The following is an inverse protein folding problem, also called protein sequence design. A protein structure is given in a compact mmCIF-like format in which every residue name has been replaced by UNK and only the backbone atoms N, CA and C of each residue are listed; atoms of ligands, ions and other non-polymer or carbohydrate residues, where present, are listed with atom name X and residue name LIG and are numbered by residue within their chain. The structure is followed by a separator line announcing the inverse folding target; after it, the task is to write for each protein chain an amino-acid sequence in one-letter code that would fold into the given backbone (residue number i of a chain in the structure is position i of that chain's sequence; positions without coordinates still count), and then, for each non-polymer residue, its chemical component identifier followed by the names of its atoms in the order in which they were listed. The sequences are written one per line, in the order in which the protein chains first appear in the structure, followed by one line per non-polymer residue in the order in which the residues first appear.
data_IF_774134778897
#
_entry.id   IF_774134778897
#
_cell.length_a   1.000
_cell.length_b   1.000
_cell.length_c   1.000
_cell.angle_alpha   90.00
_cell.angle_beta   90.00
_cell.angle_gamma   90.00
#
_symmetry.space_group_name_H-M   'P 1'
#
loop_
_entity.id
_entity.type
_entity.pdbx_description
1 polymer ?
#
# COMPACT_ATOMS: atom_id res chain seq x y z
N UNK A 1 10.00 10.81 -24.03
CA UNK A 1 9.53 10.36 -24.72
C UNK A 1 8.94 9.29 -24.56
N UNK A 2 7.33 8.90 -25.10
CA UNK A 2 6.52 8.18 -24.79
C UNK A 2 6.88 6.65 -25.50
N UNK A 3 7.11 5.08 -24.50
CA UNK A 3 7.94 4.14 -25.63
C UNK A 3 6.49 3.65 -26.79
N UNK A 4 7.38 3.56 -27.84
CA UNK A 4 7.01 3.27 -29.09
C UNK A 4 6.09 1.98 -29.36
N UNK A 5 5.28 1.19 -27.95
CA UNK A 5 4.42 0.25 -27.97
C UNK A 5 3.34 1.17 -27.50
N UNK A 6 3.08 1.90 -27.10
CA UNK A 6 2.20 3.04 -26.59
C UNK A 6 1.38 3.67 -27.73
N UNK A 7 1.96 3.88 -28.80
CA UNK A 7 2.10 4.98 -29.95
C UNK A 7 1.05 4.07 -31.04
N UNK A 8 1.43 2.62 -31.14
CA UNK A 8 1.20 1.82 -31.39
C UNK A 8 -0.35 1.37 -31.36
N UNK A 9 -0.74 1.62 -29.65
CA UNK A 9 -1.80 1.49 -29.41
C UNK A 9 -2.83 2.44 -29.67
N UNK A 10 -2.19 3.71 -29.52
CA UNK A 10 -3.00 4.76 -29.41
C UNK A 10 -3.75 4.81 -31.15
N UNK A 11 -3.26 4.34 -32.34
CA UNK A 11 -3.67 4.72 -33.26
C UNK A 11 -4.62 3.66 -33.76
N UNK A 12 -4.93 2.50 -32.89
CA UNK A 12 -5.85 1.93 -33.55
C UNK A 12 -7.16 1.49 -32.36
N UNK A 13 -7.31 2.84 -31.43
CA UNK A 13 -8.44 2.35 -31.02
C UNK A 13 -9.30 3.13 -31.20
N UNK A 14 -10.39 2.65 -31.43
CA UNK A 14 -11.91 3.61 -31.69
C UNK A 14 -12.00 5.17 -31.14
N UNK A 15 -12.18 6.07 -31.87
CA UNK A 15 -12.25 7.30 -30.74
C UNK A 15 -13.24 7.45 -30.23
N UNK A 16 -14.02 6.75 -30.47
CA UNK A 16 -15.57 6.31 -29.13
C UNK A 16 -15.10 5.94 -28.12
N UNK A 17 -14.30 4.75 -27.94
CA UNK A 17 -13.74 3.82 -27.02
C UNK A 17 -12.62 4.81 -25.96
N UNK A 18 -11.64 5.61 -27.03
CA UNK A 18 -10.93 6.38 -25.86
C UNK A 18 -11.70 7.74 -25.39
N UNK A 19 -12.59 8.38 -26.22
CA UNK A 19 -13.46 9.24 -25.29
C UNK A 19 -14.39 8.66 -24.17
N UNK A 20 -14.99 7.75 -24.24
CA UNK A 20 -15.50 6.79 -23.57
C UNK A 20 -14.75 6.39 -21.84
N UNK A 21 -13.66 6.12 -22.37
CA UNK A 21 -12.53 6.04 -21.15
C UNK A 21 -12.29 7.43 -20.23
N UNK A 22 -11.74 8.35 -21.33
CA UNK A 22 -11.90 9.49 -20.97
C UNK A 22 -12.90 10.12 -19.94
N UNK A 23 -14.14 10.19 -20.45
CA UNK A 23 -15.20 10.14 -19.72
C UNK A 23 -15.50 9.29 -17.96
N UNK A 24 -15.25 7.92 -18.58
CA UNK A 24 -15.12 7.49 -16.87
C UNK A 24 -14.08 7.65 -16.02
N UNK A 25 -12.89 8.02 -16.55
CA UNK A 25 -11.78 8.41 -15.52
C UNK A 25 -12.27 9.79 -15.41
N UNK A 26 -12.57 10.81 -15.67
CA UNK A 26 -12.98 11.94 -15.18
C UNK A 26 -13.85 11.37 -14.06
N UNK A 27 -15.02 11.00 -14.31
CA UNK A 27 -16.08 10.40 -13.76
C UNK A 27 -15.56 10.08 -11.84
N UNK A 28 -14.83 8.71 -12.41
CA UNK A 28 -14.27 8.20 -11.30
C UNK A 28 -13.14 8.83 -10.81
N UNK A 29 -12.39 9.53 -10.94
CA UNK A 29 -11.17 10.56 -10.69
C UNK A 29 -12.01 11.32 -9.21
N UNK A 30 -12.58 10.75 -9.15
CA UNK A 30 -12.98 12.14 -7.43
C UNK A 30 -12.96 10.98 -6.60
N UNK A 31 -12.84 11.66 -4.87
CA UNK A 31 -12.77 11.00 -3.67
C UNK A 31 -13.65 10.24 -3.25
N UNK A 32 -15.07 11.04 -3.67
CA UNK A 32 -15.99 10.16 -3.17
C UNK A 32 -16.01 8.61 -3.95
N UNK A 33 -15.57 8.23 -4.52
CA UNK A 33 -15.36 6.88 -5.07
C UNK A 33 -14.57 6.09 -4.06
N UNK A 34 -13.97 6.62 -3.33
CA UNK A 34 -12.21 5.87 -2.78
C UNK A 34 -12.81 5.95 -1.45
N UNK A 35 -14.17 6.55 -0.48
CA UNK A 35 -14.67 6.36 0.79
C UNK A 35 -14.66 5.15 1.36
N UNK A 36 -14.61 4.11 0.79
CA UNK A 36 -15.08 2.84 1.16
C UNK A 36 -13.30 1.92 0.26
N UNK A 37 -12.72 2.19 0.19
CA UNK A 37 -11.39 1.96 -0.05
C UNK A 37 -10.51 1.89 0.80
N UNK A 38 -9.22 0.79 1.10
CA UNK A 38 -8.25 1.26 1.99
C UNK A 38 -7.77 2.09 1.83
N UNK A 39 -7.34 2.88 0.67
CA UNK A 39 -6.84 3.88 0.50
C UNK A 39 -7.11 5.00 1.27
N UNK A 40 -8.21 5.31 2.03
CA UNK A 40 -8.76 5.88 3.26
C UNK A 40 -7.45 6.22 3.70
N UNK A 41 -6.85 5.13 4.73
CA UNK A 41 -5.66 4.81 5.53
C UNK A 41 -4.54 5.68 5.58
N UNK A 42 -4.09 5.32 4.00
CA UNK A 42 -2.48 6.22 3.69
C UNK A 42 -2.85 7.66 3.35
N UNK A 43 -4.23 8.17 3.10
CA UNK A 43 -4.61 9.48 2.46
C UNK A 43 -5.13 9.93 3.97
N UNK A 44 -4.98 9.37 4.85
CA UNK A 44 -5.44 10.34 6.73
C UNK A 44 -3.57 10.33 7.13
N UNK A 45 -3.23 9.48 6.91
CA UNK A 45 -1.76 9.79 7.61
C UNK A 45 -0.98 10.79 6.67
N UNK A 46 -1.31 10.75 5.05
CA UNK A 46 -0.46 11.96 4.51
C UNK A 46 -1.15 13.35 4.65
N UNK A 47 -2.33 13.53 5.27
CA UNK A 47 -2.96 14.61 5.42
C UNK A 47 -2.37 15.00 6.50
N UNK A 48 -2.09 14.24 7.96
CA UNK A 48 -1.02 14.41 9.39
C UNK A 48 -0.19 14.45 9.29
N UNK A 49 0.80 14.21 8.16
CA UNK A 49 2.27 14.52 7.78
C UNK A 49 2.10 15.91 7.22
N UNK A 50 0.90 16.66 6.33
CA UNK A 50 1.45 17.90 6.03
C UNK A 50 0.83 18.70 6.80
N UNK A 51 -0.05 18.24 8.06
CA UNK A 51 0.10 19.02 8.88
C UNK A 51 1.08 19.06 10.28
N UNK A 52 2.04 18.25 10.13
CA UNK A 52 2.83 17.97 10.73
C UNK A 52 2.62 17.54 12.37
N UNK A 53 1.37 16.41 12.19
CA UNK A 53 1.07 15.53 12.82
C UNK A 53 1.70 14.30 12.81
N UNK A 54 1.99 13.95 12.22
CA UNK A 54 2.48 12.36 11.37
C UNK A 54 3.68 12.65 11.10
N UNK A 55 4.62 11.55 10.96
CA UNK A 55 5.62 11.22 10.28
C UNK A 55 5.56 10.85 8.98
N UNK A 56 6.70 10.66 7.98
CA UNK A 56 6.65 10.16 6.84
C UNK A 56 6.54 8.37 6.56
N UNK A 57 7.08 8.01 7.80
CA UNK A 57 7.56 7.22 7.97
C UNK A 57 5.42 6.35 8.42
N UNK A 58 5.24 7.05 9.00
CA UNK A 58 3.03 6.32 9.30
C UNK A 58 2.68 6.40 8.01
N UNK A 59 3.09 7.23 6.88
CA UNK A 59 2.22 7.27 5.81
C UNK A 59 3.05 6.17 4.51
N UNK A 60 4.02 5.55 4.93
CA UNK A 60 5.04 4.34 3.92
C UNK A 60 4.48 3.25 4.98
N UNK A 61 4.21 3.26 6.15
CA UNK A 61 3.72 1.84 6.50
C UNK A 61 2.41 1.29 6.27
N UNK A 62 1.33 2.42 6.67
CA UNK A 62 -0.45 2.55 6.41
C UNK A 62 0.02 1.87 5.00
N UNK A 63 0.36 2.82 3.79
CA UNK A 63 0.35 2.34 2.59
C UNK A 63 0.76 1.16 2.37
N UNK A 64 2.17 0.80 2.64
CA UNK A 64 2.41 -0.67 2.79
C UNK A 64 1.28 -1.57 2.98
N UNK A 65 1.23 -1.64 4.37
CA UNK A 65 0.33 -2.56 5.12
C UNK A 65 -1.55 -2.70 4.38
N UNK A 66 -1.34 -1.05 3.99
CA UNK A 66 -3.37 -1.35 3.89
C UNK A 66 -3.23 -2.03 2.18
N UNK A 67 -1.99 -2.12 1.62
CA UNK A 67 -2.32 -2.66 0.29
C UNK A 67 -1.75 -4.31 0.37
N UNK A 68 -0.97 -4.32 1.25
CA UNK A 68 -1.01 -6.15 1.45
C UNK A 68 -2.14 -6.56 2.59
N UNK A 69 -3.17 -5.84 2.93
CA UNK A 69 -4.19 -6.39 3.07
C UNK A 69 -5.67 -6.45 1.63
N UNK A 70 -5.43 -5.84 0.84
CA UNK A 70 -6.23 -5.05 -0.08
C UNK A 70 -6.37 -6.27 -1.08
N UNK A 71 -7.39 -7.09 -0.73
CA UNK A 71 -7.67 -8.46 -1.26
C UNK A 71 -8.78 -9.17 -0.69
N UNK A 72 -10.10 -9.23 -1.96
CA UNK A 72 -11.19 -9.72 -0.90
C UNK A 72 -12.28 -8.76 -1.23
N UNK A 73 -13.13 -9.08 -0.24
CA UNK A 73 -14.50 -7.85 -0.62
C UNK A 73 -14.11 -6.61 0.18
N UNK A 74 -14.10 -5.57 -0.42
CA UNK A 74 -14.06 -4.21 0.05
C UNK A 74 -14.31 -3.55 1.60
N UNK A 75 -15.34 -4.06 2.06
CA UNK A 75 -15.62 -3.70 3.20
C UNK A 75 -15.15 -4.20 4.59
N UNK A 76 -14.93 -5.87 4.00
CA UNK A 76 -14.13 -6.24 5.08
C UNK A 76 -12.18 -6.09 5.09
N UNK A 77 -11.74 -5.31 3.93
CA UNK A 77 -10.57 -4.74 4.02
C UNK A 77 -10.34 -3.79 4.69
N UNK A 78 -11.43 -2.59 4.28
CA UNK A 78 -11.39 -1.63 5.43
C UNK A 78 -11.98 -1.71 6.63
N UNK A 79 -13.00 -2.64 7.34
CA UNK A 79 -12.89 -3.31 8.45
C UNK A 79 -11.36 -3.87 8.76
N UNK A 80 -10.53 -4.71 8.29
CA UNK A 80 -9.61 -5.18 8.87
C UNK A 80 -8.42 -4.35 9.08
N UNK A 81 -7.95 -3.31 8.02
CA UNK A 81 -7.20 -2.40 8.01
C UNK A 81 -7.38 -1.56 9.40
N UNK A 82 -8.91 -0.96 9.61
CA UNK A 82 -9.21 -0.23 10.70
C UNK A 82 -8.70 -1.02 12.08
N UNK A 83 -8.91 -2.58 12.30
CA UNK A 83 -8.71 -3.38 13.59
C UNK A 83 -7.01 -3.50 13.84
N UNK A 84 -6.65 -3.05 12.31
CA UNK A 84 -5.00 -3.14 12.91
C UNK A 84 -4.26 -2.09 12.88
N UNK A 85 -4.76 -0.67 12.43
CA UNK A 85 -4.66 0.37 13.11
C UNK A 85 -5.04 0.99 14.46
N UNK A 86 -6.10 0.36 14.52
CA UNK A 86 -6.89 0.28 16.20
C UNK A 86 -5.52 -0.20 17.34
N UNK A 87 -4.66 -1.23 16.58
CA UNK A 87 -3.65 -2.02 17.36
C UNK A 87 -2.70 -1.37 17.92
N UNK A 88 -2.31 -0.47 16.45
CA UNK A 88 -1.19 0.07 16.68
C UNK A 88 -1.36 1.51 17.16
N UNK A 89 -2.89 2.34 17.37
CA UNK A 89 -3.28 3.24 18.46
C UNK A 89 -3.08 4.16 17.27
N UNK A 90 -3.24 3.90 16.05
CA UNK A 90 -3.22 4.86 14.92
C UNK A 90 -1.81 5.99 14.84
N UNK A 91 -0.64 5.15 15.11
CA UNK A 91 0.71 5.30 15.38
C UNK A 91 1.86 4.44 14.45
N UNK A 92 1.79 4.03 13.34
CA UNK A 92 2.36 2.78 12.98
C UNK A 92 3.90 3.01 13.15
N UNK A 93 4.55 4.23 13.27
CA UNK A 93 5.89 4.25 12.93
C UNK A 93 6.29 3.96 14.52
N UNK A 94 5.71 4.53 15.24
CA UNK A 94 6.10 3.81 17.16
C UNK A 94 5.21 2.78 17.48
N UNK A 95 4.68 2.43 16.84
CA UNK A 95 4.26 0.78 17.14
C UNK A 95 4.92 -0.06 16.58
N UNK A 96 5.46 -0.41 15.42
CA UNK A 96 6.64 -0.94 14.88
C UNK A 96 8.15 -0.96 15.22
N UNK A 97 8.42 0.76 16.30
CA UNK A 97 9.57 0.88 16.51
C UNK A 97 10.00 0.06 18.31
N UNK A 98 8.72 0.61 18.61
CA UNK A 98 8.57 -0.35 19.99
C UNK A 98 8.70 -1.41 20.08
N UNK A 99 8.64 -2.42 18.59
CA UNK A 99 8.89 -4.14 19.07
C UNK A 99 8.09 -5.27 19.80
N UNK A 100 7.02 -4.40 20.78
CA UNK A 100 5.96 -5.26 21.17
C UNK A 100 5.21 -5.42 20.46
N UNK A 101 4.77 -6.59 19.74
CA UNK A 101 3.84 -6.61 18.56
C UNK A 101 2.74 -8.08 19.43
N UNK A 102 1.30 -7.52 18.81
CA UNK A 102 0.17 -9.15 18.91
C UNK A 102 0.69 -9.78 18.40
N UNK A 103 0.98 -11.17 18.87
CA UNK A 103 1.48 -12.12 18.41
C UNK A 103 0.50 -13.25 18.74
N UNK A 104 -0.45 -13.21 17.69
CA UNK A 104 -1.24 -14.73 18.06
C UNK A 104 -1.87 -14.97 16.81
N UNK A 105 -2.05 -16.43 17.01
CA UNK A 105 -2.62 -17.23 16.14
C UNK A 105 -4.28 -16.93 15.21
N UNK A 106 -4.69 -15.46 15.98
CA UNK A 106 -6.00 -15.29 15.65
C UNK A 106 -5.86 -14.79 13.77
N UNK A 107 -6.80 -15.03 13.15
CA UNK A 107 -6.85 -14.03 11.94
C UNK A 107 -7.08 -12.24 12.30
N UNK A 108 -5.96 -11.67 11.40
CA UNK A 108 -6.23 -10.14 11.19
C UNK A 108 -7.20 -9.99 9.87
N UNK A 109 -6.84 -10.65 8.99
CA UNK A 109 -7.53 -10.51 7.47
C UNK A 109 -7.39 -11.93 6.88
N UNK A 110 -8.56 -12.77 6.86
CA UNK A 110 -8.70 -13.89 6.00
C UNK A 110 -7.69 -14.96 6.55
N UNK A 111 -6.79 -15.26 5.51
CA UNK A 111 -5.83 -16.55 5.83
C UNK A 111 -4.37 -15.53 6.55
N UNK A 112 -4.48 -13.91 6.80
CA UNK A 112 -3.28 -13.52 7.45
C UNK A 112 -3.91 -13.54 8.79
N UNK A 113 -2.73 -13.68 9.24
CA UNK A 113 -2.86 -14.04 11.28
C UNK A 113 -1.71 -12.77 12.23
N UNK A 114 -2.41 -12.53 12.97
CA UNK A 114 -1.66 -11.56 13.82
C UNK A 114 -0.53 -12.11 14.11
N UNK A 115 0.02 -13.19 14.28
CA UNK A 115 1.79 -13.69 14.04
C UNK A 115 2.34 -13.08 13.08
N UNK A 116 1.93 -13.43 11.77
CA UNK A 116 2.35 -12.91 10.47
C UNK A 116 2.69 -11.65 10.20
N UNK A 117 1.63 -10.85 10.72
CA UNK A 117 2.12 -9.45 11.12
C UNK A 117 2.50 -9.08 12.07
N UNK A 118 2.92 -9.36 13.10
CA UNK A 118 3.89 -9.00 13.63
C UNK A 118 5.30 -9.61 13.32
N UNK A 119 5.32 -10.60 12.39
CA UNK A 119 6.81 -10.75 11.78
C UNK A 119 6.78 -9.37 10.57
N UNK A 120 5.97 -8.90 9.79
CA UNK A 120 5.84 -8.00 9.07
C UNK A 120 6.88 -7.04 9.99
N UNK A 121 5.79 -6.39 11.18
CA UNK A 121 6.63 -5.60 11.90
C UNK A 121 7.71 -5.21 12.25
N UNK A 122 8.47 -6.44 12.69
CA UNK A 122 9.66 -7.10 13.06
C UNK A 122 10.61 -6.29 11.81
N UNK A 123 10.27 -6.75 10.54
CA UNK A 123 11.18 -6.91 9.96
C UNK A 123 11.24 -5.44 9.05
N UNK A 124 9.98 -4.49 8.92
CA UNK A 124 9.89 -3.07 9.29
C UNK A 124 10.36 -2.55 10.07
N UNK A 125 10.96 -2.66 11.33
CA UNK A 125 11.76 -1.87 12.30
C UNK A 125 13.46 -2.31 11.94
N UNK A 126 13.78 -3.67 11.61
CA UNK A 126 15.11 -3.75 11.53
C UNK A 126 15.28 -2.66 9.87
N UNK A 127 14.53 -2.79 8.82
CA UNK A 127 14.75 -1.89 7.39
C UNK A 127 14.77 -0.34 8.44
N UNK A 128 13.68 0.34 9.45
CA UNK A 128 13.80 1.63 9.58
C UNK A 128 14.94 2.26 10.24
N UNK A 129 15.94 0.79 11.45
CA UNK A 129 16.68 1.07 11.97
C UNK A 129 17.88 0.90 10.96
N UNK A 130 17.90 0.18 9.94
CA UNK A 130 18.92 0.60 8.79
C UNK A 130 19.21 2.24 7.82
N UNK A 131 17.77 1.80 7.53
CA UNK A 131 18.04 2.96 6.49
C UNK A 131 17.05 4.31 6.49
N UNK A 132 16.19 4.00 7.63
CA UNK A 132 15.33 5.17 8.05
C UNK A 132 13.82 5.28 7.47
N UNK A 133 14.20 4.95 6.12
CA UNK A 133 12.93 5.05 5.14
C UNK A 133 12.65 3.82 4.30
N UNK A 134 11.47 3.65 3.64
CA UNK A 134 11.24 2.57 3.08
C UNK A 134 11.69 3.40 1.08
N UNK A 135 11.87 4.29 1.27
CA UNK A 135 12.38 5.16 0.14
C UNK A 135 13.98 4.54 -0.03
N UNK A 136 13.45 4.42 -1.85
CA UNK A 136 14.70 3.47 -2.39
C UNK A 136 14.95 2.27 -2.42
N UNK A 137 14.36 1.20 -1.47
CA UNK A 137 13.98 -0.26 -1.56
C UNK A 137 13.72 -0.17 -2.84
N UNK A 138 14.17 -1.64 -3.48
CA UNK A 138 13.71 -1.99 -4.74
C UNK A 138 12.25 -3.07 -4.49
N UNK A 139 12.09 -3.25 -5.54
CA UNK A 139 10.37 -4.20 -5.09
C UNK A 139 11.02 -5.58 -4.24
N UNK A 140 12.05 -5.61 -4.86
CA UNK A 140 12.75 -7.27 -4.54
C UNK A 140 13.11 -7.38 -2.85
N UNK A 141 13.53 -6.05 -2.51
CA UNK A 141 14.18 -6.22 -1.26
C UNK A 141 12.59 -6.16 -0.55
N UNK A 142 11.66 -4.97 -0.65
CA UNK A 142 10.00 -5.03 -0.02
C UNK A 142 9.89 -6.72 -0.31
N UNK A 143 9.84 -7.25 -1.00
CA UNK A 143 8.90 -8.70 -0.96
C UNK A 143 9.89 -9.38 0.24
N UNK A 144 10.81 -9.92 -0.17
CA UNK A 144 11.98 -10.72 0.56
C UNK A 144 12.06 -10.41 1.93
N UNK A 145 12.17 -8.83 2.21
CA UNK A 145 12.44 -8.47 3.31
C UNK A 145 11.67 -8.44 3.68
N UNK A 146 10.67 -7.64 3.78
CA UNK A 146 9.33 -6.82 4.67
C UNK A 146 8.13 -8.30 4.46
N UNK A 147 7.93 -8.75 3.57
CA UNK A 147 7.07 -10.36 3.34
C UNK A 147 7.92 -12.08 3.26
N UNK A 148 9.21 -11.56 3.17
CA UNK A 148 9.79 -13.13 3.31
C UNK A 148 9.41 -13.45 2.00
N UNK A 149 9.10 -13.52 1.05
CA UNK A 149 8.62 -14.24 0.12
C UNK A 149 10.39 -14.56 -0.73
N UNK A 150 9.80 -16.08 -1.09
CA UNK A 150 11.10 -16.58 -1.66
C UNK A 150 11.43 -15.56 -3.20
N UNK A 151 12.32 -15.83 -3.34
CA UNK A 151 12.69 -15.38 -4.74
C UNK A 151 11.99 -15.84 -6.14
N UNK A 152 11.02 -15.50 -6.54
CA UNK A 152 10.05 -16.10 -7.83
C UNK A 152 10.77 -15.04 -8.84
N UNK A 153 12.09 -16.16 -9.57
CA UNK A 153 12.87 -15.64 -10.77
C UNK A 153 11.69 -14.82 -12.11
N UNK A 154 10.61 -15.50 -11.87
CA UNK A 154 9.75 -15.54 -12.90
C UNK A 154 8.09 -14.50 -13.27
N UNK A 155 7.97 -14.20 -11.89
CA UNK A 155 6.71 -13.26 -12.03
C UNK A 155 6.52 -11.59 -12.23
N UNK A 156 6.40 -10.96 -13.00
CA UNK A 156 6.82 -9.28 -13.53
C UNK A 156 5.36 -8.74 -11.74
N UNK A 157 6.07 -8.27 -11.51
CA UNK A 157 5.77 -7.26 -10.15
C UNK A 157 4.19 -6.30 -10.49
N UNK A 158 3.33 -7.06 -10.60
CA UNK A 158 2.13 -6.26 -10.89
C UNK A 158 1.19 -5.29 -9.81
N UNK A 159 1.88 -5.97 -8.24
CA UNK A 159 1.27 -4.96 -7.04
C UNK A 159 2.35 -3.73 -6.89
N UNK A 160 3.54 -4.13 -7.02
CA UNK A 160 4.45 -3.08 -6.65
C UNK A 160 4.48 -1.87 -7.02
N UNK A 161 3.92 -2.06 -8.61
CA UNK A 161 4.26 -0.85 -9.55
C UNK A 161 2.90 0.30 -9.55
N UNK A 162 1.79 -0.34 -8.20
CA UNK A 162 0.75 0.10 -7.84
C UNK A 162 1.03 0.90 -6.47
N UNK A 163 1.89 0.37 -5.29
CA UNK A 163 2.61 1.57 -4.91
C UNK A 163 3.28 2.74 -5.03
N UNK A 164 4.12 2.61 -6.13
CA UNK A 164 5.03 3.47 -6.41
C UNK A 164 4.32 4.78 -7.55
N UNK A 165 3.17 4.36 -7.88
CA UNK A 165 2.12 5.25 -8.78
C UNK A 165 1.55 6.33 -7.71
N UNK A 166 1.19 5.77 -6.45
CA UNK A 166 0.43 6.35 -5.22
C UNK A 166 1.65 7.29 -4.42
N UNK A 167 2.98 6.93 -4.35
CA UNK A 167 4.14 7.77 -3.33
C UNK A 167 4.14 9.11 -4.41
N UNK A 168 4.26 9.24 -5.75
CA UNK A 168 4.87 9.66 -6.95
C UNK A 168 3.91 11.08 -7.04
N UNK A 169 2.29 10.99 -6.83
CA UNK A 169 1.79 12.03 -7.55
C UNK A 169 1.22 13.20 -6.31
N UNK A 170 2.63 14.43 -7.19
CA UNK A 170 2.08 15.74 -6.77
C UNK A 170 0.62 16.23 -6.92
#
# INVERSE_FOLDING_TARGET
QLPAIFIIFAGCMDRTLKDTLIGWAEQYNDPQYFQEDPIIFPTHFARSYRNGEATLADVEISALLASHLAWGRRAMIVRDCGRMLDEMCWRPYDYVMNGDYRNEDASLHRTIKWSEFAAICGRLRSIYLTTGSLEGLSDQEIRTGIFGQKEDRKAPNKKINMMRRWLVRD
#
